data_IF_993589399288
#
_entry.id   IF_993589399288
#
_cell.length_a   1.000
_cell.length_b   1.000
_cell.length_c   1.000
_cell.angle_alpha   90.00
_cell.angle_beta   90.00
_cell.angle_gamma   90.00
#
_symmetry.space_group_name_H-M   'P 1'
#
loop_
_entity.id
_entity.type
_entity.pdbx_description
1 polymer ?
#
# COMPACT_ATOMS: atom_id res chain seq x y z
N UNK A 1 -6.63 -12.79 -10.83
CA UNK A 1 -6.42 -11.44 -10.69
C UNK A 1 -6.90 -10.97 -9.58
N UNK A 2 -6.35 -10.31 -8.54
CA UNK A 2 -6.43 -9.70 -7.18
C UNK A 2 -7.71 -8.85 -7.83
N UNK A 3 -8.50 -9.02 -7.06
CA UNK A 3 -9.98 -7.87 -7.08
C UNK A 3 -9.34 -6.69 -6.25
N UNK A 4 -8.61 -5.82 -6.65
CA UNK A 4 -8.26 -4.52 -6.55
C UNK A 4 -9.39 -4.28 -5.46
N UNK A 5 -9.88 -4.21 -4.67
CA UNK A 5 -10.61 -3.51 -3.09
C UNK A 5 -10.60 -1.98 -3.18
N UNK A 6 -9.48 -1.54 -3.28
CA UNK A 6 -8.89 0.01 -2.87
C UNK A 6 -8.32 -0.32 -1.77
N UNK A 7 -8.41 -1.36 -1.14
CA UNK A 7 -7.42 -1.28 0.54
C UNK A 7 -6.61 -2.31 0.35
N UNK A 8 -5.42 -1.58 1.55
CA UNK A 8 -4.40 -2.13 1.97
C UNK A 8 -4.01 -3.02 3.29
N UNK A 9 -3.39 -3.95 3.88
CA UNK A 9 -3.32 -4.48 5.09
C UNK A 9 -1.80 -4.15 5.21
N UNK A 10 -1.75 -3.15 6.07
CA UNK A 10 -0.17 -3.19 6.64
C UNK A 10 -0.19 -3.19 8.43
N UNK A 11 1.37 -4.21 8.61
CA UNK A 11 1.40 -4.34 9.91
C UNK A 11 1.88 -2.70 10.71
N UNK A 12 1.25 -3.24 12.25
CA UNK A 12 0.92 -1.79 13.19
C UNK A 12 2.34 -1.54 13.06
N UNK A 13 3.57 -2.24 13.02
CA UNK A 13 4.86 -1.70 13.75
C UNK A 13 5.49 -0.64 12.06
N UNK A 14 5.29 -1.35 11.05
CA UNK A 14 5.08 -0.28 9.39
C UNK A 14 4.06 0.77 9.41
N UNK A 15 3.32 0.67 10.05
CA UNK A 15 2.42 1.85 9.95
C UNK A 15 2.72 2.84 11.04
N UNK A 16 3.13 2.67 12.45
CA UNK A 16 3.72 3.41 13.57
C UNK A 16 4.84 4.23 13.21
N UNK A 17 5.99 3.16 12.23
CA UNK A 17 7.29 3.73 12.25
C UNK A 17 6.81 4.69 10.96
N UNK A 18 5.72 4.19 9.86
CA UNK A 18 5.53 5.47 8.58
C UNK A 18 5.11 7.14 9.66
N UNK A 19 4.16 7.11 10.61
CA UNK A 19 3.71 7.92 11.32
C UNK A 19 4.61 8.80 12.65
N UNK A 20 5.70 8.04 12.72
CA UNK A 20 6.78 8.42 13.32
C UNK A 20 7.96 9.83 12.22
N UNK A 21 7.70 8.97 11.04
CA UNK A 21 8.64 9.87 10.06
C UNK A 21 7.78 11.55 9.90
N UNK A 22 7.57 12.42 10.08
CA UNK A 22 7.23 13.85 9.87
C UNK A 22 7.04 14.44 8.55
N UNK A 23 6.22 13.38 8.33
CA UNK A 23 5.63 13.66 6.57
C UNK A 23 4.53 14.53 6.06
N UNK A 24 4.34 14.70 5.21
CA UNK A 24 2.96 15.58 5.01
C UNK A 24 2.11 14.57 4.79
N UNK A 25 0.72 15.22 4.82
CA UNK A 25 -0.58 14.60 4.73
C UNK A 25 -0.33 13.91 3.52
N UNK A 26 0.03 14.49 2.15
CA UNK A 26 0.23 14.17 0.51
C UNK A 26 1.18 13.06 1.02
N UNK A 27 2.65 13.16 1.50
CA UNK A 27 3.28 12.02 1.21
C UNK A 27 2.91 10.86 1.90
N UNK A 28 2.29 11.01 3.01
CA UNK A 28 1.55 9.80 3.83
C UNK A 28 0.69 9.02 3.01
N UNK A 29 -0.39 9.21 2.56
CA UNK A 29 -1.09 9.24 1.11
C UNK A 29 -0.58 8.81 0.27
N UNK A 30 0.67 9.65 -0.26
CA UNK A 30 1.23 8.43 -1.22
C UNK A 30 1.64 7.15 -0.97
N UNK A 31 2.36 6.87 0.21
CA UNK A 31 2.91 5.79 0.69
C UNK A 31 2.47 4.68 1.10
N UNK A 32 0.83 4.83 1.24
CA UNK A 32 -0.17 3.88 1.28
C UNK A 32 -0.10 3.28 -0.13
N UNK A 33 -0.57 4.38 -0.81
CA UNK A 33 -1.17 4.10 -2.88
C UNK A 33 0.37 3.20 -2.55
N UNK A 34 1.07 3.69 -2.29
CA UNK A 34 2.69 2.75 -2.80
C UNK A 34 2.84 1.10 -2.67
N UNK A 35 2.45 1.34 -0.90
CA UNK A 35 2.77 -0.17 -0.52
C UNK A 35 1.36 -0.67 -1.11
N UNK A 36 -0.12 -0.35 -1.44
CA UNK A 36 -1.27 -0.92 -2.32
C UNK A 36 -0.84 -1.59 -3.19
N UNK A 37 0.39 -0.85 -4.57
CA UNK A 37 0.93 -1.12 -5.38
C UNK A 37 1.41 -2.18 -5.33
N UNK A 38 2.38 -2.38 -4.41
CA UNK A 38 3.66 -3.48 -4.28
C UNK A 38 2.83 -4.48 -3.84
N UNK A 39 1.36 -4.38 -3.01
CA UNK A 39 0.54 -5.60 -2.56
C UNK A 39 -0.08 -6.37 -3.86
N UNK A 40 -0.58 -5.60 -4.48
CA UNK A 40 -1.45 -5.74 -6.18
C UNK A 40 -0.54 -6.72 -6.38
N UNK A 41 1.18 -6.07 -7.18
CA UNK A 41 1.71 -6.38 -7.58
C UNK A 41 2.45 -8.39 -7.49
N UNK A 42 2.04 -8.96 -6.50
CA UNK A 42 1.83 -9.92 -5.46
C UNK A 42 3.39 -10.40 -4.88
N UNK A 43 4.18 -9.42 -5.09
CA UNK A 43 5.60 -9.50 -4.51
C UNK A 43 5.69 -9.56 -3.10
N UNK A 44 4.59 -9.25 -2.43
CA UNK A 44 4.76 -9.98 -0.96
C UNK A 44 4.04 -11.80 -0.43
N UNK A 45 3.93 -11.86 -1.35
CA UNK A 45 3.40 -13.13 -1.54
C UNK A 45 4.03 -14.15 -1.03
N UNK A 46 3.68 -15.74 -1.36
CA UNK A 46 4.76 -16.81 -0.58
C UNK A 46 5.58 -17.26 -1.94
N UNK A 47 5.25 -16.56 -2.93
CA UNK A 47 6.34 -17.06 -4.35
C UNK A 47 6.93 -15.54 -4.59
N UNK A 48 6.58 -14.38 -3.64
CA UNK A 48 7.07 -13.33 -3.90
C UNK A 48 8.87 -13.29 -3.80
N UNK A 49 9.60 -12.43 -5.02
CA UNK A 49 11.10 -12.75 -5.42
C UNK A 49 11.71 -12.32 -4.09
N UNK A 50 13.00 -12.60 -3.69
CA UNK A 50 14.06 -12.23 -2.37
C UNK A 50 14.20 -10.72 -2.56
N UNK A 51 14.44 -10.18 -3.82
CA UNK A 51 14.94 -8.83 -4.04
C UNK A 51 13.28 -8.12 -3.82
N UNK A 52 13.05 -6.85 -3.41
CA UNK A 52 12.00 -5.79 -3.53
C UNK A 52 12.15 -5.57 -5.13
N UNK A 53 11.06 -5.87 -6.03
CA UNK A 53 11.08 -5.51 -7.17
C UNK A 53 10.68 -3.99 -7.05
N UNK A 54 11.52 -3.55 -8.23
CA UNK A 54 10.98 -1.87 -9.26
C UNK A 54 9.71 -2.20 -9.05
N UNK A 55 8.77 -0.95 -9.08
CA UNK A 55 7.39 -0.91 -9.44
C UNK A 55 7.43 0.64 -9.68
N UNK A 56 6.19 0.39 -10.91
CA UNK A 56 5.96 1.41 -10.90
C UNK A 56 4.75 1.93 -11.41
N UNK A 57 3.88 3.22 -11.67
CA UNK A 57 2.44 3.41 -11.17
C UNK A 57 2.34 4.99 -12.24
N UNK A 58 1.12 5.44 -12.80
CA UNK A 58 0.85 6.20 -13.44
C UNK A 58 0.61 7.26 -11.86
N UNK A 59 1.21 8.62 -12.03
CA UNK A 59 1.04 9.80 -11.00
C UNK A 59 -0.48 9.80 -11.32
N UNK A 60 -1.44 9.67 -12.53
CA UNK A 60 -2.81 9.70 -12.28
C UNK A 60 -3.49 8.60 -11.47
N UNK A 61 -2.84 7.60 -11.79
CA UNK A 61 -3.57 6.22 -11.10
C UNK A 61 -3.32 6.25 -9.21
N UNK A 62 -1.94 6.81 -8.87
CA UNK A 62 -1.87 6.60 -7.68
C UNK A 62 -2.57 8.15 -7.07
N UNK A 63 -2.98 9.12 -7.74
CA UNK A 63 -3.65 10.55 -7.49
C UNK A 63 -5.17 9.68 -6.97
N UNK A 64 -5.75 9.06 -7.95
CA UNK A 64 -6.97 8.83 -8.33
C UNK A 64 -7.53 7.95 -6.88
N UNK A 65 -6.54 6.92 -6.08
CA UNK A 65 -7.06 6.39 -4.98
C UNK A 65 -6.57 7.36 -3.51
N UNK A 66 -6.10 8.07 -3.68
CA UNK A 66 -4.93 8.83 -2.23
C UNK A 66 -5.64 10.11 -2.48
N UNK A 67 -5.49 10.81 -3.75
CA UNK A 67 -5.03 12.00 -4.09
C UNK A 67 -6.50 13.21 -3.96
N UNK A 68 -6.21 14.20 -3.22
CA UNK A 68 -6.97 15.11 -4.05
C UNK A 68 -7.02 15.37 -5.12
N UNK A 69 -8.01 15.19 -6.00
CA UNK A 69 -8.31 15.17 -7.38
C UNK A 69 -8.22 16.42 -8.00
N UNK A 70 -7.14 17.59 -7.63
CA UNK A 70 -7.04 18.97 -8.37
C UNK A 70 -5.30 19.23 -7.89
N UNK A 71 -4.78 18.83 -7.30
CA UNK A 71 -3.11 18.65 -7.05
C UNK A 71 -2.21 18.50 -8.57
N UNK A 72 -1.99 19.14 -8.94
CA UNK A 72 -0.94 19.06 -10.10
C UNK A 72 0.98 18.83 -10.21
N UNK A 73 1.16 19.15 -8.67
CA UNK A 73 2.67 19.08 -8.91
C UNK A 73 3.65 18.19 -8.81
N UNK A 74 4.43 18.12 -9.88
CA UNK A 74 5.43 17.04 -10.06
C UNK A 74 6.08 17.53 -8.88
N UNK A 75 6.89 18.30 -8.54
CA UNK A 75 7.24 19.45 -7.48
C UNK A 75 7.07 18.21 -6.03
N UNK A 76 5.32 18.47 -5.65
CA UNK A 76 5.00 17.58 -4.41
C UNK A 76 5.65 16.21 -4.83
N UNK A 77 5.67 15.67 -5.52
CA UNK A 77 5.40 13.98 -5.62
C UNK A 77 7.37 13.86 -5.71
N UNK A 78 8.33 15.14 -5.95
CA UNK A 78 9.68 15.08 -5.82
C UNK A 78 9.88 15.63 -4.14
N UNK A 79 9.10 16.27 -3.71
CA UNK A 79 9.31 16.04 -2.43
C UNK A 79 8.82 15.27 -1.41
N UNK A 80 8.07 14.70 -1.94
CA UNK A 80 8.03 13.18 -1.22
C UNK A 80 8.80 11.97 -1.35
N UNK A 81 9.50 12.27 -3.01
CA UNK A 81 10.52 10.93 -3.07
C UNK A 81 11.80 11.13 -2.20
N UNK A 82 12.20 12.77 -1.76
CA UNK A 82 13.52 12.82 -1.10
C UNK A 82 12.98 12.58 0.38
N UNK A 83 12.19 13.21 0.62
CA UNK A 83 11.56 12.38 2.18
C UNK A 83 11.63 10.94 2.23
N UNK A 84 11.06 10.50 1.78
CA UNK A 84 11.19 8.80 1.49
C UNK A 84 12.48 8.22 1.25
N UNK A 85 13.24 8.84 0.52
CA UNK A 85 14.71 8.27 0.49
C UNK A 85 15.53 8.52 1.56
N UNK A 86 15.09 10.02 2.57
CA UNK A 86 15.98 10.41 3.41
C UNK A 86 15.84 9.15 4.62
N UNK A 87 14.29 9.15 4.71
CA UNK A 87 14.13 7.97 5.83
C UNK A 87 14.02 6.41 5.21
N UNK A 88 15.01 6.16 4.27
CA UNK A 88 15.42 4.64 4.10
C UNK A 88 14.30 4.12 3.85
N UNK A 89 13.33 4.61 3.17
CA UNK A 89 11.90 3.83 2.83
C UNK A 89 12.20 3.25 1.35
N UNK A 90 13.11 4.11 0.53
CA UNK A 90 13.26 3.78 -0.81
C UNK A 90 14.23 3.93 -1.04
N UNK A 91 14.87 2.47 -1.77
CA UNK A 91 16.22 2.10 -2.56
C UNK A 91 15.86 3.21 -3.50
N UNK A 92 15.35 2.92 -4.65
CA UNK A 92 14.92 3.60 -5.80
C UNK A 92 14.05 4.50 -5.89
N UNK A 93 14.30 5.38 -6.71
CA UNK A 93 13.03 6.56 -6.67
C UNK A 93 13.58 7.38 -8.46
N UNK A 94 12.25 7.25 -9.67
CA UNK A 94 12.63 8.16 -10.31
C UNK A 94 10.78 8.49 -10.82
N UNK A 95 11.09 9.74 -11.17
CA UNK A 95 10.01 10.01 -12.10
C UNK A 95 10.35 9.91 -13.64
N UNK A 96 9.43 9.09 -14.55
CA UNK A 96 9.66 9.24 -15.89
C UNK A 96 8.64 9.59 -16.52
N UNK A 97 8.56 9.81 -18.33
CA UNK A 97 7.69 9.98 -19.04
C UNK A 97 7.17 11.32 -18.77
N UNK A 98 8.45 12.65 -18.85
CA UNK A 98 8.10 14.15 -18.14
C UNK A 98 7.10 13.84 -17.00
N UNK A 99 7.48 12.89 -16.14
CA UNK A 99 6.98 13.24 -14.94
C UNK A 99 5.75 12.69 -14.90
N UNK A 100 5.17 12.08 -15.41
CA UNK A 100 3.95 11.53 -15.50
C UNK A 100 3.71 9.97 -14.57
N UNK A 101 4.67 9.53 -14.59
CA UNK A 101 5.13 8.26 -14.53
C UNK A 101 5.89 7.99 -13.26
N UNK A 102 5.43 7.71 -12.04
CA UNK A 102 6.40 7.11 -10.67
C UNK A 102 6.95 5.83 -10.62
N UNK A 103 8.24 5.63 -10.51
CA UNK A 103 9.58 4.46 -10.62
C UNK A 103 9.70 4.58 -9.10
N UNK A 104 9.88 3.40 -8.73
CA UNK A 104 10.14 3.27 -7.34
C UNK A 104 10.75 2.01 -6.84
N UNK A 105 11.09 1.43 -5.32
CA UNK A 105 11.81 0.05 -5.26
C UNK A 105 11.69 0.66 -3.29
N UNK A 106 11.11 -0.24 -2.58
CA UNK A 106 10.85 0.10 -1.39
C UNK A 106 11.86 -0.86 -0.89
N UNK A 107 12.49 -0.71 0.42
CA UNK A 107 13.45 -0.69 0.75
C UNK A 107 13.01 -2.34 1.12
N UNK A 108 14.59 -3.41 1.26
CA UNK A 108 14.08 -4.67 1.34
C UNK A 108 13.33 -5.11 2.76
N UNK A 109 13.51 -4.08 3.95
CA UNK A 109 12.85 -3.89 5.48
C UNK A 109 11.44 -4.13 5.02
N UNK A 110 10.84 -3.11 4.57
CA UNK A 110 9.37 -2.61 3.99
C UNK A 110 8.65 -3.84 3.34
N UNK A 111 9.48 -4.86 2.61
CA UNK A 111 8.97 -5.95 1.62
C UNK A 111 8.45 -6.76 2.75
N UNK A 112 9.66 -7.36 3.51
CA UNK A 112 9.85 -8.33 4.99
C UNK A 112 8.70 -8.10 5.07
N UNK A 113 8.31 -6.77 6.09
CA UNK A 113 7.37 -6.24 6.94
C UNK A 113 6.11 -6.20 6.23
N UNK A 114 5.38 -6.39 5.46
CA UNK A 114 4.27 -6.50 4.00
C UNK A 114 3.86 -7.85 4.29
N UNK A 115 5.08 -8.62 4.11
CA UNK A 115 5.40 -10.23 3.60
C UNK A 115 4.67 -10.70 5.28
N UNK A 116 5.14 -10.42 6.63
CA UNK A 116 4.91 -10.66 7.61
C UNK A 116 3.78 -9.91 7.88
N UNK A 117 2.68 -8.85 6.98
CA UNK A 117 2.00 -8.27 8.30
C UNK A 117 0.79 -8.98 8.57
N UNK A 118 0.48 -10.45 8.52
CA UNK A 118 -0.72 -10.70 8.98
C UNK A 118 -0.01 -11.69 10.49
N UNK A 119 1.04 -11.72 10.50
CA UNK A 119 1.71 -12.64 11.96
C UNK A 119 1.48 -11.46 13.17
N UNK A 120 0.80 -10.12 13.34
CA UNK A 120 0.47 -9.47 14.94
C UNK A 120 -0.36 -8.37 14.06
N UNK A 121 -0.14 -7.75 14.49
CA UNK A 121 -1.05 -6.48 14.66
C UNK A 121 -0.98 -6.13 13.50
N UNK A 122 -1.66 -5.63 13.04
CA UNK A 122 -2.17 -4.94 11.40
C UNK A 122 -3.37 -3.87 11.43
N UNK A 123 -3.46 -3.05 10.25
CA UNK A 123 -4.26 -2.26 10.18
C UNK A 123 -4.99 -2.62 8.68
N UNK A 124 -6.32 -2.28 8.38
CA UNK A 124 -6.88 -2.43 7.13
C UNK A 124 -7.20 -0.95 6.77
N UNK A 125 -6.06 -0.47 5.70
CA UNK A 125 -6.50 1.21 5.48
C UNK A 125 -7.28 0.93 4.09
N UNK A 126 -8.61 1.85 4.10
CA UNK A 126 -9.43 2.02 3.01
C UNK A 126 -8.69 3.30 2.27
N UNK A 127 -8.01 3.15 1.31
CA UNK A 127 -7.34 4.32 0.28
C UNK A 127 -8.23 5.29 0.01
N UNK A 128 -9.80 5.30 -0.29
CA UNK A 128 -10.71 6.55 -0.40
C UNK A 128 -11.21 7.35 0.81
N UNK A 129 -10.66 6.55 2.24
CA UNK A 129 -10.92 7.28 3.11
C UNK A 129 -10.07 8.49 3.59
N UNK A 130 -8.76 7.22 3.25
CA UNK A 130 -7.29 8.09 3.51
C UNK A 130 -7.26 9.47 2.78
N UNK A 131 -7.90 8.93 1.52
CA UNK A 131 -7.88 10.32 0.54
C UNK A 131 -8.08 11.80 1.04
N UNK A 132 -9.32 11.44 1.67
CA UNK A 132 -10.90 12.05 2.08
C UNK A 132 -9.52 13.31 3.22
N UNK A 133 -8.57 12.21 4.10
CA UNK A 133 -8.05 13.61 5.05
C UNK A 133 -6.85 14.29 4.68
N UNK A 134 -7.44 15.78 4.70
CA UNK A 134 -6.80 16.59 4.44
C UNK A 134 -5.23 16.95 5.69
N UNK A 135 -5.00 16.31 6.72
CA UNK A 135 -4.00 17.07 7.49
C UNK A 135 -3.09 15.75 7.70
N UNK A 136 -1.95 15.67 8.40
CA UNK A 136 -1.01 14.36 8.66
C UNK A 136 -1.83 14.11 10.23
N UNK A 137 -2.41 14.77 11.19
CA UNK A 137 -2.98 14.62 12.32
C UNK A 137 -4.41 13.74 12.04
N UNK A 138 -5.05 13.94 11.27
CA UNK A 138 -6.03 13.14 10.83
C UNK A 138 -5.93 11.64 9.89
N UNK A 139 -5.08 11.97 9.22
CA UNK A 139 -4.18 10.41 9.27
C UNK A 139 -3.95 9.79 10.08
N UNK A 140 -3.04 10.27 11.25
CA UNK A 140 -2.58 9.79 12.35
C UNK A 140 -3.67 8.94 13.24
N UNK A 141 -4.82 10.05 13.83
CA UNK A 141 -6.01 9.47 14.46
C UNK A 141 -6.38 8.62 13.69
N UNK A 142 -6.82 8.55 12.25
CA UNK A 142 -7.48 7.23 11.16
C UNK A 142 -6.81 6.26 11.29
N UNK A 143 -5.21 5.67 11.43
CA UNK A 143 -4.73 4.85 11.68
C UNK A 143 -4.97 3.92 12.62
N UNK A 144 -4.76 5.30 13.85
CA UNK A 144 -4.52 4.36 15.22
C UNK A 144 -6.10 3.94 15.71
N UNK A 145 -7.31 4.65 14.89
CA UNK A 145 -8.68 4.53 14.96
C UNK A 145 -9.17 2.79 14.03
N UNK A 146 -8.19 2.65 13.08
CA UNK A 146 -8.30 1.45 12.41
C UNK A 146 -7.58 0.12 13.24
N UNK A 147 -6.67 0.75 14.27
CA UNK A 147 -5.99 -0.62 14.70
C UNK A 147 -6.88 -0.95 15.93
N UNK A 148 -7.22 0.10 16.79
CA UNK A 148 -8.13 -0.01 17.92
C UNK A 148 -9.59 -1.64 17.70
N UNK A 149 -10.47 -0.60 15.93
CA UNK A 149 -11.19 -1.12 15.83
C UNK A 149 -11.10 -2.65 14.68
N UNK A 150 -9.94 -2.56 14.89
CA UNK A 150 -9.75 -4.21 13.92
C UNK A 150 -8.52 -4.94 14.59
N UNK A 151 -8.36 -4.93 15.70
CA UNK A 151 -8.20 -5.13 16.92
C UNK A 151 -9.11 -6.35 17.17
N UNK A 152 -10.29 -6.09 16.88
CA UNK A 152 -11.51 -7.21 17.02
C UNK A 152 -12.41 -7.31 15.76
N UNK A 153 -11.37 -7.84 14.31
CA UNK A 153 -12.33 -8.29 13.68
C UNK A 153 -12.29 -9.49 13.49
N UNK A 154 -13.27 -10.10 13.02
CA UNK A 154 -13.42 -11.84 12.99
C UNK A 154 -12.27 -12.34 12.07
N UNK A 155 -11.25 -13.25 12.31
CA UNK A 155 -10.85 -14.64 12.33
C UNK A 155 -11.20 -14.98 11.30
N UNK A 156 -11.72 -14.81 9.74
CA UNK A 156 -12.72 -15.83 8.98
C UNK A 156 -11.58 -17.19 8.87
N UNK A 157 -11.48 -18.18 9.17
CA UNK A 157 -10.90 -19.27 9.14
C UNK A 157 -11.34 -19.60 7.87
N UNK A 158 -10.74 -19.45 6.55
CA UNK A 158 -11.20 -19.83 5.14
C UNK A 158 -10.56 -21.59 5.30
N UNK A 159 -11.04 -22.43 5.61
CA UNK A 159 -10.71 -23.90 4.51
C UNK A 159 -10.66 -23.41 3.05
N UNK A 160 -9.25 -23.65 3.48
CA UNK A 160 -8.88 -24.33 1.68
C UNK A 160 -9.61 -25.47 1.52
N UNK A 161 -10.03 -25.57 1.12
CA UNK A 161 -10.64 -26.63 0.22
C UNK A 161 -10.49 -26.72 -1.46
N UNK A 162 -9.21 -27.47 -1.16
CA UNK A 162 -8.63 -27.66 -2.72
C UNK A 162 -9.73 -28.41 -3.59
N UNK A 163 -10.97 -29.35 -3.36
CA UNK A 163 -11.49 -29.71 -4.09
C UNK A 163 -12.81 -28.95 -4.64
N UNK A 164 -13.14 -28.03 -3.73
CA UNK A 164 -14.26 -27.13 -4.35
C UNK A 164 -13.85 -26.01 -5.00
N UNK A 165 -12.49 -25.44 -4.29
CA UNK A 165 -11.62 -24.79 -5.75
C UNK A 165 -11.50 -25.05 -6.62
N UNK A 166 -11.14 -26.34 -6.93
CA UNK A 166 -10.92 -27.16 -8.36
C UNK A 166 -12.20 -27.27 -9.05
N UNK A 167 -13.35 -27.74 -8.85
CA UNK A 167 -14.99 -27.74 -8.97
C UNK A 167 -15.19 -26.34 -9.30
N UNK A 168 -14.92 -24.96 -8.67
CA UNK A 168 -15.72 -23.65 -8.71
C UNK A 168 -14.34 -23.35 -10.20
N UNK A 169 -13.32 -23.20 -10.20
CA UNK A 169 -12.55 -23.15 -11.47
C UNK A 169 -12.80 -23.98 -12.72
N UNK A 170 -13.70 -25.00 -12.53
CA UNK A 170 -13.89 -25.84 -13.86
C UNK A 170 -15.14 -25.22 -14.48
N UNK A 171 -16.47 -24.56 -13.35
CA UNK A 171 -17.52 -24.31 -13.88
C UNK A 171 -17.03 -22.73 -15.05
N UNK A 172 -16.32 -22.34 -14.48
CA UNK A 172 -15.53 -21.16 -15.46
C UNK A 172 -15.24 -21.34 -17.19
N UNK A 173 -14.99 -22.74 -17.51
CA UNK A 173 -14.25 -22.97 -18.57
C UNK A 173 -15.60 -23.53 -19.55
N UNK A 174 -16.64 -23.74 -19.43
CA UNK A 174 -17.99 -23.76 -20.16
C UNK A 174 -18.69 -23.21 -20.41
N UNK A 175 -18.69 -21.70 -19.80
CA UNK A 175 -19.31 -21.00 -20.21
C UNK A 175 -18.83 -19.90 -21.06
#
# INVERSE_FOLDING_TARGET
>A
MSLDNGMVVVSWPLAEHILGLDLSAPTLRLVFSMLHQLDLSGACGPEGLEECPVIWASCADLRERVGPKRSKGSREIRAAAQALKAAGMVEQFALLSNSTTLQWQFSAWIREDMRNRFAGQWVLVDLEQLGSLSTALRINLYLNLQKVRKSSAPEFFIFYDEERTAEANRVRIHN
#
